data_IF_543935807459
#
_entry.id   IF_543935807459
#
_cell.length_a   1.000
_cell.length_b   1.000
_cell.length_c   1.000
_cell.angle_alpha   90.00
_cell.angle_beta   90.00
_cell.angle_gamma   90.00
#
_symmetry.space_group_name_H-M   'P 1'
#
loop_
_entity.id
_entity.type
_entity.pdbx_description
1 polymer ?
#
# COMPACT_ATOMS: atom_id res chain seq x y z
N UNK A 1 3.93 2.88 2.22
CA UNK A 1 4.80 3.14 3.00
C UNK A 1 6.11 4.09 2.25
N UNK A 2 5.90 5.12 3.04
CA UNK A 2 7.08 6.19 2.41
C UNK A 2 8.03 7.02 3.23
N UNK A 3 9.08 6.94 2.89
CA UNK A 3 9.99 8.00 4.14
C UNK A 3 11.24 6.85 4.38
N UNK A 4 12.07 7.41 5.23
CA UNK A 4 12.90 6.62 6.00
C UNK A 4 13.16 6.87 7.86
N UNK A 5 13.70 5.85 8.40
CA UNK A 5 13.64 6.23 9.54
C UNK A 5 12.26 7.09 10.73
N UNK A 6 12.43 8.28 11.14
CA UNK A 6 11.44 8.69 11.89
C UNK A 6 10.19 9.59 11.24
N UNK A 7 11.02 9.58 9.60
CA UNK A 7 9.47 10.13 8.51
C UNK A 7 8.79 9.03 8.03
N UNK A 8 8.94 8.03 8.10
CA UNK A 8 8.48 6.75 7.51
C UNK A 8 7.08 7.14 8.05
N UNK A 9 5.94 7.09 6.56
CA UNK A 9 4.53 7.13 6.89
C UNK A 9 3.86 6.14 6.53
N UNK A 10 3.09 5.81 6.97
CA UNK A 10 1.92 5.02 6.86
C UNK A 10 0.68 5.69 5.61
N UNK A 11 0.46 5.49 4.62
CA UNK A 11 -0.19 5.82 3.71
C UNK A 11 -1.90 4.99 3.94
N UNK A 12 -2.69 5.70 3.58
CA UNK A 12 -4.34 5.25 3.94
C UNK A 12 -4.46 3.82 2.80
N UNK A 13 -4.99 3.10 4.06
CA UNK A 13 -5.07 1.67 2.96
C UNK A 13 -6.25 1.56 1.81
N UNK A 14 -5.72 1.23 1.02
CA UNK A 14 -6.39 0.69 -0.12
C UNK A 14 -6.79 -0.90 -0.01
N UNK A 15 -8.21 -0.87 -0.54
CA UNK A 15 -8.96 -2.40 -0.46
C UNK A 15 -8.72 -2.52 -1.98
N UNK A 16 -8.82 -4.09 -1.81
CA UNK A 16 -8.28 -4.87 -3.89
C UNK A 16 -10.02 -5.61 -3.76
N UNK A 17 -10.14 -5.61 -4.50
CA UNK A 17 -11.92 -5.72 -5.02
C UNK A 17 -11.40 -6.72 -6.19
N UNK A 18 -10.80 -7.74 -6.58
CA UNK A 18 -10.56 -7.99 -7.99
C UNK A 18 -11.44 -9.23 -8.37
N UNK A 19 -11.81 -8.66 -9.80
CA UNK A 19 -13.08 -9.33 -10.55
C UNK A 19 -12.51 -10.59 -10.72
N UNK A 20 -11.82 -11.15 -10.64
CA UNK A 20 -11.35 -12.80 -11.13
C UNK A 20 -10.99 -12.94 -9.99
N UNK A 21 -10.76 -14.66 -9.19
CA UNK A 21 -10.14 -15.44 -8.37
C UNK A 21 -8.97 -15.41 -7.97
N UNK A 22 -7.96 -15.02 -8.91
CA UNK A 22 -7.02 -14.71 -8.16
C UNK A 22 -6.43 -13.23 -8.81
N UNK A 23 -5.75 -11.92 -7.95
CA UNK A 23 -5.15 -11.07 -8.66
C UNK A 23 -3.79 -11.39 -9.39
N UNK A 24 -4.13 -11.74 -10.40
CA UNK A 24 -2.99 -11.98 -11.00
C UNK A 24 -2.44 -10.73 -11.95
N UNK A 25 -1.17 -11.07 -12.70
CA UNK A 25 -1.07 -9.51 -13.83
C UNK A 25 -1.91 -9.10 -14.17
N UNK A 26 -3.17 -9.69 -14.83
CA UNK A 26 -3.72 -8.73 -15.74
C UNK A 26 -4.44 -8.18 -14.87
N UNK A 27 -5.33 -8.83 -13.53
CA UNK A 27 -5.91 -7.79 -12.55
C UNK A 27 -5.29 -6.50 -11.75
N UNK A 28 -3.89 -6.94 -11.69
CA UNK A 28 -2.70 -5.04 -11.46
C UNK A 28 -3.11 -4.51 -11.94
N UNK A 29 -2.90 -5.08 -13.44
CA UNK A 29 -2.65 -4.04 -13.96
C UNK A 29 -3.40 -3.73 -15.47
N UNK A 30 -4.33 -4.34 -15.41
CA UNK A 30 -5.52 -4.12 -16.83
C UNK A 30 -7.10 -3.14 -16.22
N UNK A 31 -7.00 -2.33 -16.06
CA UNK A 31 -8.26 -1.23 -15.84
C UNK A 31 -9.67 -1.74 -15.23
N UNK A 32 -9.97 -1.76 -14.25
CA UNK A 32 -11.70 -2.26 -14.15
C UNK A 32 -11.40 -4.30 -14.07
N UNK A 33 -10.48 -4.86 -13.95
CA UNK A 33 -10.44 -5.77 -13.47
C UNK A 33 -10.02 -5.86 -11.99
N UNK A 34 -9.53 -5.26 -11.45
CA UNK A 34 -9.81 -4.85 -9.93
C UNK A 34 -10.51 -3.21 -9.29
N UNK A 35 -11.07 -3.80 -8.55
CA UNK A 35 -11.77 -2.42 -8.22
C UNK A 35 -11.24 -1.90 -6.71
N UNK A 36 -11.05 -0.71 -6.37
CA UNK A 36 -10.19 0.27 -5.58
C UNK A 36 -11.44 0.71 -4.99
N UNK A 37 -11.10 0.68 -3.12
CA UNK A 37 -11.68 0.72 -2.52
C UNK A 37 -11.16 1.80 -1.35
N UNK A 38 -11.15 3.03 -1.40
CA UNK A 38 -9.97 3.85 -0.69
C UNK A 38 -10.96 4.96 0.46
N UNK A 39 -10.32 4.96 1.02
CA UNK A 39 -9.96 3.37 2.17
C UNK A 39 -10.55 2.70 2.40
N UNK A 40 -9.58 1.55 2.50
CA UNK A 40 -10.26 0.68 2.80
C UNK A 40 -12.01 0.35 4.05
N UNK A 41 -12.61 -0.79 3.46
CA UNK A 41 -13.62 -0.29 4.68
C UNK A 41 -13.43 -1.47 5.76
N UNK A 42 -12.37 -0.97 6.99
CA UNK A 42 -12.11 -1.33 7.81
C UNK A 42 -12.31 -0.41 9.00
N UNK A 43 -12.68 -1.27 10.60
CA UNK A 43 -12.82 -0.18 11.51
C UNK A 43 -11.71 0.76 11.79
N UNK A 44 -11.75 1.73 12.49
CA UNK A 44 -10.93 2.63 13.07
C UNK A 44 -9.44 1.95 13.95
N UNK A 45 -9.72 0.72 14.59
CA UNK A 45 -8.58 0.30 15.46
C UNK A 45 -8.39 -0.64 14.20
N UNK A 46 -8.80 -1.56 13.85
CA UNK A 46 -8.05 -2.60 12.36
C UNK A 46 -7.17 -1.63 11.19
N UNK A 47 -8.20 -0.64 11.08
CA UNK A 47 -7.11 0.43 10.06
C UNK A 47 -5.80 0.46 10.85
N UNK A 48 -5.59 1.07 12.05
CA UNK A 48 -4.31 1.49 13.09
C UNK A 48 -3.93 0.21 13.19
N UNK A 49 -4.33 -0.79 13.19
CA UNK A 49 -3.72 -2.25 13.31
C UNK A 49 -3.24 -2.95 12.27
N UNK A 50 -3.63 -2.54 10.98
CA UNK A 50 -2.89 -2.35 9.91
C UNK A 50 -1.68 -1.89 9.47
N UNK A 51 -1.85 -0.29 10.12
CA UNK A 51 -0.90 0.64 9.39
C UNK A 51 0.30 0.21 10.24
N UNK A 52 0.14 0.03 11.56
CA UNK A 52 1.03 -0.31 12.20
C UNK A 52 1.77 -2.05 11.82
N UNK A 53 1.30 -3.10 11.68
CA UNK A 53 2.16 -3.92 10.81
C UNK A 53 2.90 -3.96 9.58
N UNK A 54 2.00 -3.00 8.70
CA UNK A 54 2.84 -2.46 7.92
C UNK A 54 4.15 -1.63 8.13
N UNK A 55 4.16 -0.83 8.65
CA UNK A 55 5.24 -0.18 9.68
C UNK A 55 5.96 -1.32 9.99
N UNK A 56 6.22 -2.31 10.65
CA UNK A 56 7.25 -3.33 11.25
C UNK A 56 7.44 -3.96 9.83
N UNK A 57 6.27 -5.10 9.46
CA UNK A 57 7.31 -5.24 8.16
C UNK A 57 8.42 -4.12 7.43
N UNK A 58 8.09 -3.52 7.07
CA UNK A 58 8.91 -2.46 6.46
C UNK A 58 10.25 -2.21 6.80
N UNK A 59 9.78 -2.15 8.62
CA UNK A 59 11.58 -2.11 9.51
C UNK A 59 12.05 -3.33 9.55
N UNK A 60 11.73 -4.43 9.66
CA UNK A 60 11.52 -5.47 9.91
C UNK A 60 12.48 -6.74 8.75
N UNK A 61 12.39 -6.00 7.08
CA UNK A 61 12.77 -6.39 6.09
C UNK A 61 14.33 -5.52 5.49
N UNK A 62 14.17 -4.62 6.42
CA UNK A 62 15.24 -3.39 6.25
C UNK A 62 14.78 -2.23 5.09
N UNK A 63 13.70 -1.91 4.67
CA UNK A 63 13.31 -1.43 3.45
C UNK A 63 14.04 0.00 3.66
N UNK A 64 14.01 0.62 2.61
CA UNK A 64 14.08 1.64 2.58
C UNK A 64 13.45 3.07 1.28
N UNK A 65 12.67 3.77 1.77
CA UNK A 65 12.00 4.73 0.67
C UNK A 65 10.71 4.53 0.72
N UNK A 66 10.62 3.19 -0.19
CA UNK A 66 8.68 3.16 -0.39
C UNK A 66 9.14 1.39 -0.07
N UNK A 67 7.62 0.57 0.30
CA UNK A 67 7.19 -0.38 0.24
C UNK A 67 5.81 -0.85 0.26
N UNK A 68 5.73 -1.79 -0.62
CA UNK A 68 3.85 -1.95 -0.43
C UNK A 68 3.68 -2.97 0.39
N UNK A 69 3.26 -3.11 1.24
CA UNK A 69 3.22 -4.53 2.37
C UNK A 69 1.55 -4.43 1.89
N UNK A 70 1.37 -6.03 1.32
CA UNK A 70 0.45 -6.58 1.00
C UNK A 70 -0.17 -7.69 2.43
N UNK A 71 -1.77 -7.62 2.38
CA UNK A 71 -2.23 -8.16 3.54
C UNK A 71 -3.61 -8.40 3.11
N UNK A 72 -4.11 -9.53 3.91
CA UNK A 72 -5.41 -10.42 3.75
C UNK A 72 -5.67 -9.97 5.37
N UNK A 73 -7.18 -10.02 5.37
CA UNK A 73 -7.69 -9.31 6.71
C UNK A 73 -9.06 -10.56 6.36
N UNK A 74 -8.75 -11.86 7.14
CA UNK A 74 -9.75 -12.51 7.28
C UNK A 74 -11.02 -12.07 8.28
N UNK A 75 -12.05 -13.70 8.27
CA UNK A 75 -12.98 -13.52 8.87
C UNK A 75 -12.86 -13.47 10.45
N UNK A 76 -11.38 -13.84 10.65
CA UNK A 76 -11.29 -14.06 11.83
C UNK A 76 -10.72 -12.58 12.58
N UNK A 77 -10.50 -11.75 11.55
CA UNK A 77 -10.21 -9.82 12.22
C UNK A 77 -8.66 -10.58 12.63
N UNK A 78 -7.73 -11.16 11.73
CA UNK A 78 -6.36 -10.95 11.77
C UNK A 78 -5.74 -10.81 10.97
N UNK A 79 -5.23 -9.24 10.45
CA UNK A 79 -4.19 -9.51 9.45
C UNK A 79 -2.96 -10.34 9.31
N UNK A 80 -2.91 -10.90 7.97
CA UNK A 80 -1.69 -11.92 7.19
C UNK A 80 -1.06 -11.11 6.20
N UNK A 81 0.25 -10.64 6.41
CA UNK A 81 1.05 -10.23 5.48
C UNK A 81 1.13 -10.93 4.44
N UNK A 82 0.72 -10.93 3.21
CA UNK A 82 1.14 -11.76 2.55
C UNK A 82 2.76 -11.49 1.52
N UNK A 83 3.13 -10.42 1.23
CA UNK A 83 4.19 -9.70 0.61
C UNK A 83 4.50 -8.27 0.95
N UNK A 84 5.48 -8.37 0.88
CA UNK A 84 6.11 -6.77 0.84
C UNK A 84 7.15 -6.23 -0.16
N UNK A 85 6.07 -5.54 -0.91
CA UNK A 85 6.73 -5.27 -2.55
C UNK A 85 7.48 -3.70 -2.53
N UNK A 86 9.38 -3.98 -2.58
CA UNK A 86 10.22 -2.78 -2.62
C UNK A 86 10.02 -2.07 -3.72
N UNK A 87 9.71 -2.26 -4.31
CA UNK A 87 9.29 -1.42 -5.72
C UNK A 87 8.44 -1.78 -6.29
N UNK A 88 7.36 -0.64 -5.74
CA UNK A 88 5.68 -1.11 -6.48
C UNK A 88 5.70 -0.62 -7.36
N UNK A 89 4.78 -0.65 -7.94
CA UNK A 89 4.23 0.06 -9.20
C UNK A 89 3.73 1.35 -9.41
N UNK A 90 4.32 1.99 -10.11
CA UNK A 90 3.88 3.55 -10.73
C UNK A 90 3.50 4.12 -11.64
N UNK A 91 2.21 3.26 -12.06
CA UNK A 91 1.15 3.92 -13.13
C UNK A 91 0.19 4.31 -12.81
N UNK A 92 -0.57 4.55 -13.42
CA UNK A 92 -2.19 5.07 -13.41
C UNK A 92 -2.74 4.20 -12.62
N UNK A 93 -3.11 3.06 -13.00
CA UNK A 93 -3.44 1.94 -12.58
C UNK A 93 -2.85 1.04 -11.20
N UNK A 94 -1.72 2.03 -10.64
CA UNK A 94 -1.29 1.31 -9.54
C UNK A 94 -1.59 1.90 -8.03
N UNK A 95 -1.59 0.59 -7.03
CA UNK A 95 -2.12 1.03 -5.58
C UNK A 95 -1.27 2.60 -4.91
N UNK A 96 0.42 2.56 -4.92
CA UNK A 96 0.53 3.48 -4.14
C UNK A 96 0.32 4.41 -4.57
N UNK A 97 0.21 5.10 -5.88
CA UNK A 97 -0.24 6.25 -6.66
C UNK A 97 -1.73 6.85 -6.08
N UNK A 98 -2.48 5.63 -6.28
CA UNK A 98 -3.89 5.94 -5.46
C UNK A 98 -3.91 6.35 -3.86
N UNK A 99 -3.15 5.60 -3.03
CA UNK A 99 -3.33 5.61 -1.72
C UNK A 99 -2.87 7.22 -1.17
N UNK A 100 -1.57 7.47 -2.57
CA UNK A 100 -0.81 9.10 -2.22
C UNK A 100 -1.96 9.98 -2.21
N UNK A 101 -2.31 9.49 -3.31
CA UNK A 101 -3.69 10.74 -3.50
C UNK A 101 -4.40 11.16 -2.52
N UNK A 102 -4.76 10.09 -1.94
CA UNK A 102 -5.74 9.63 -1.10
C UNK A 102 -5.04 11.00 0.11
N UNK A 103 -4.46 10.55 0.19
CA UNK A 103 -3.61 11.68 1.42
C UNK A 103 -3.41 13.39 0.87
N UNK A 104 -3.75 13.15 -0.30
CA UNK A 104 -3.42 14.54 -0.76
C UNK A 104 -1.66 14.97 -1.69
N UNK A 105 -1.22 13.94 -1.30
CA UNK A 105 -0.03 14.10 -2.39
C UNK A 105 -0.39 13.19 -3.67
N UNK A 106 0.32 14.43 -4.85
CA UNK A 106 0.29 14.03 -6.18
C UNK A 106 1.32 12.88 -6.97
N UNK A 107 1.65 12.72 -7.87
CA UNK A 107 2.08 11.89 -8.09
C UNK A 107 3.67 12.45 -8.32
N UNK A 108 3.48 13.28 -8.64
CA UNK A 108 5.07 14.25 -9.25
C UNK A 108 5.55 14.45 -7.86
N UNK A 109 4.41 14.67 -6.35
CA UNK A 109 4.87 15.04 -5.19
C UNK A 109 5.57 13.52 -4.68
N UNK A 110 4.30 12.35 -4.90
CA UNK A 110 5.26 10.92 -4.36
C UNK A 110 6.74 10.42 -5.02
N UNK A 111 6.83 11.19 -6.57
CA UNK A 111 7.86 11.06 -7.16
C UNK A 111 9.13 11.69 -6.37
N UNK A 112 8.82 12.84 -6.01
CA UNK A 112 10.08 13.96 -5.26
C UNK A 112 10.31 13.41 -3.78
N UNK A 113 9.10 12.78 -3.55
CA UNK A 113 9.66 12.09 -2.05
C UNK A 113 10.24 10.67 -2.03
N UNK A 114 10.12 9.80 -2.79
CA UNK A 114 10.47 8.90 -3.06
C UNK A 114 12.24 9.01 -3.49
N UNK A 115 12.18 10.04 -4.17
CA UNK A 115 13.98 10.42 -4.79
C UNK A 115 14.51 10.65 -3.11
N UNK A 116 14.20 11.69 -2.58
CA UNK A 116 14.54 12.16 -1.47
C UNK A 116 15.23 11.24 -0.23
N UNK A 117 14.05 10.28 -0.13
CA UNK A 117 14.20 9.17 0.79
C UNK A 117 15.58 8.77 0.47
N UNK A 118 16.27 8.63 -0.70
CA UNK A 118 17.28 7.66 -1.13
C UNK A 118 18.49 8.33 -0.72
N UNK A 119 18.48 9.59 0.12
CA UNK A 119 19.81 10.39 0.56
C UNK A 119 19.29 10.64 2.10
#
# INVERSE_FOLDING_TARGET
MIGKNKDLLALPILELVPKKEFYDYEAKYTEGLTEFVLPARLSASMTKKVQQIALDAHKALGCYGVSRVDMIVGRDNIPYVHEVNTIPGMTECSDLPAEAAQLGISFDQLVVKILASAF
#
